data_IF_020791843752
#
_entry.id   IF_020791843752
#
_cell.length_a   1.000
_cell.length_b   1.000
_cell.length_c   1.000
_cell.angle_alpha   90.00
_cell.angle_beta   90.00
_cell.angle_gamma   90.00
#
_symmetry.space_group_name_H-M   'P 1'
#
loop_
_entity.id
_entity.type
_entity.pdbx_description
1 polymer ?
#
# COMPACT_ATOMS: atom_id res chain seq x y z
N UNK A 1 -14.66 1.48 -12.11
CA UNK A 1 -13.65 1.16 -10.74
C UNK A 1 -12.82 1.29 -10.94
N UNK A 2 -12.52 2.47 -10.04
CA UNK A 2 -11.01 3.29 -10.22
C UNK A 2 -9.77 2.49 -10.13
N UNK A 3 -8.82 2.43 -10.94
CA UNK A 3 -7.50 1.87 -10.45
C UNK A 3 -6.89 2.61 -9.11
N UNK A 4 -5.76 2.17 -8.91
CA UNK A 4 -5.21 2.52 -8.06
C UNK A 4 -4.26 3.61 -7.85
N UNK A 5 -4.02 3.31 -9.31
CA UNK A 5 -2.42 4.22 -9.82
C UNK A 5 -3.31 5.47 -10.02
N UNK A 6 -4.27 5.97 -10.25
CA UNK A 6 -5.67 6.72 -10.76
C UNK A 6 -5.65 7.94 -9.42
N UNK A 7 -5.80 6.84 -8.04
CA UNK A 7 -5.95 7.57 -6.73
C UNK A 7 -4.92 7.80 -6.03
N UNK A 8 -3.65 6.89 -6.06
CA UNK A 8 -2.16 7.57 -5.77
C UNK A 8 -1.57 8.62 -6.39
N UNK A 9 -0.96 9.64 -5.87
CA UNK A 9 -0.08 10.71 -6.21
C UNK A 9 1.38 10.02 -6.24
N UNK A 10 1.92 9.32 -5.40
CA UNK A 10 2.79 8.36 -5.76
C UNK A 10 2.85 7.23 -5.49
N UNK A 11 3.08 6.02 -6.28
CA UNK A 11 3.37 4.39 -6.06
C UNK A 11 4.87 3.60 -7.02
N UNK A 12 4.96 3.41 -6.20
CA UNK A 12 6.65 2.95 -6.43
C UNK A 12 6.82 1.72 -5.75
N UNK A 13 8.25 0.89 -5.83
CA UNK A 13 8.74 0.38 -5.48
C UNK A 13 9.75 0.35 -5.16
N UNK A 14 10.35 -0.04 -3.97
CA UNK A 14 12.11 0.15 -3.51
C UNK A 14 12.74 -1.56 -2.87
N UNK A 15 13.55 -1.61 -3.11
CA UNK A 15 14.15 -2.49 -2.49
C UNK A 15 14.77 -2.24 -1.08
N UNK A 16 14.14 -3.27 -0.61
CA UNK A 16 14.21 -3.26 1.00
C UNK A 16 15.68 -4.20 1.79
N UNK A 17 16.71 -4.22 1.07
CA UNK A 17 17.93 -4.88 1.97
C UNK A 17 17.24 -6.12 0.57
N UNK A 18 18.49 -6.92 1.41
CA UNK A 18 18.62 -8.43 0.09
C UNK A 18 17.29 -8.99 0.64
N UNK A 19 16.40 -9.27 1.03
CA UNK A 19 15.48 -9.97 1.61
C UNK A 19 13.69 -9.33 1.27
N UNK A 20 13.80 -7.94 1.35
CA UNK A 20 12.12 -7.71 1.30
C UNK A 20 12.71 -6.57 -0.03
N UNK A 21 11.25 -6.84 -1.14
CA UNK A 21 10.82 -5.75 -1.60
C UNK A 21 9.81 -4.32 -0.82
N UNK A 22 9.69 -3.20 -0.98
CA UNK A 22 8.44 -2.62 -0.05
C UNK A 22 7.97 -1.76 -1.59
N UNK A 23 6.76 -1.39 -1.58
CA UNK A 23 6.03 -0.52 -2.23
C UNK A 23 5.16 0.56 -1.54
N UNK A 24 5.89 1.92 -1.57
CA UNK A 24 4.94 3.06 -1.17
C UNK A 24 4.06 3.75 -1.86
N UNK A 25 2.48 3.49 -1.14
CA UNK A 25 1.46 4.26 -1.76
C UNK A 25 1.36 5.17 -1.02
N UNK A 26 1.37 6.71 -2.22
CA UNK A 26 0.72 7.82 -1.01
C UNK A 26 -0.55 8.32 -1.38
N UNK A 27 -1.39 8.50 -1.43
CA UNK A 27 -2.49 8.82 -1.41
C UNK A 27 -2.52 10.40 -1.59
N UNK A 28 -3.42 10.82 -2.43
CA UNK A 28 -3.47 12.65 -2.90
C UNK A 28 -4.03 12.81 -1.67
N UNK A 29 -4.94 12.81 -0.50
CA UNK A 29 -5.59 13.58 0.84
C UNK A 29 -6.24 12.93 1.38
N UNK A 30 -6.27 12.95 2.47
CA UNK A 30 -7.15 12.02 3.84
C UNK A 30 -8.15 11.73 3.44
N UNK A 31 -9.11 11.89 2.71
CA UNK A 31 -10.50 11.49 1.70
C UNK A 31 -10.52 10.22 1.29
N UNK A 32 -9.32 10.54 0.16
CA UNK A 32 -8.60 9.23 -0.72
C UNK A 32 -8.19 7.97 0.33
N UNK A 33 -7.19 8.68 1.08
CA UNK A 33 -6.39 7.65 2.18
C UNK A 33 -7.76 6.60 2.31
N UNK A 34 -8.52 7.66 3.66
CA UNK A 34 -9.47 6.71 3.97
C UNK A 34 -10.59 5.92 3.29
N UNK A 35 -10.94 6.39 2.39
CA UNK A 35 -11.37 5.80 1.08
C UNK A 35 -10.90 3.84 0.53
N UNK A 36 -9.85 4.34 0.32
CA UNK A 36 -8.49 3.04 0.05
C UNK A 36 -8.73 2.16 0.90
N UNK A 37 -8.17 2.75 2.39
CA UNK A 37 -8.34 1.64 3.58
C UNK A 37 -9.26 1.35 4.20
N UNK A 38 -10.41 1.62 4.04
CA UNK A 38 -11.62 1.06 4.21
C UNK A 38 -12.49 0.13 3.12
N UNK A 39 -12.24 0.37 2.27
CA UNK A 39 -12.33 -0.73 1.34
C UNK A 39 -11.21 -1.88 1.50
N UNK A 40 -10.67 -2.29 2.01
CA UNK A 40 -10.06 -3.41 2.36
C UNK A 40 -9.50 -4.23 1.41
N UNK A 41 -9.54 -3.52 0.00
CA UNK A 41 -8.87 -4.24 -1.05
C UNK A 41 -7.27 -4.71 -0.57
N UNK A 42 -7.09 -4.02 -0.61
CA UNK A 42 -5.38 -3.89 -0.40
C UNK A 42 -5.08 -4.63 0.75
N UNK A 43 -5.10 -5.99 0.81
CA UNK A 43 -4.72 -7.03 2.00
C UNK A 43 -3.61 -7.87 1.48
N UNK A 44 -3.20 -8.60 2.80
CA UNK A 44 -2.02 -9.81 2.96
C UNK A 44 -2.67 -10.86 1.40
N UNK A 45 -3.84 -11.23 1.28
CA UNK A 45 -4.17 -12.03 0.49
C UNK A 45 -3.96 -11.74 -0.96
N UNK A 46 -4.33 -9.80 -1.68
CA UNK A 46 -4.10 -9.74 -2.53
C UNK A 46 -2.57 -9.96 -2.96
N UNK A 47 -2.43 -9.33 -1.99
CA UNK A 47 -0.69 -9.12 -2.32
C UNK A 47 0.32 -10.28 -2.48
N UNK A 48 -0.22 -11.77 -1.22
CA UNK A 48 0.33 -12.56 -1.50
C UNK A 48 0.61 -13.26 -3.00
N UNK A 49 -0.93 -13.08 -3.12
CA UNK A 49 -1.43 -13.81 -4.95
C UNK A 49 -0.48 -13.03 -5.99
N UNK A 50 -0.49 -11.88 -5.92
CA UNK A 50 0.03 -11.09 -6.68
C UNK A 50 1.64 -11.34 -7.08
N UNK A 51 2.49 -11.51 -5.77
CA UNK A 51 3.32 -12.02 -5.51
C UNK A 51 3.91 -13.25 -5.84
N UNK A 52 3.15 -14.06 -5.35
CA UNK A 52 3.53 -15.57 -5.04
C UNK A 52 4.23 -15.64 -4.23
N UNK A 53 3.95 -15.14 -2.72
CA UNK A 53 4.42 -15.19 -1.33
C UNK A 53 3.59 -15.92 -0.51
N UNK A 54 4.55 -16.31 0.66
CA UNK A 54 3.60 -16.40 1.52
C UNK A 54 2.94 -15.36 2.14
N UNK A 55 1.41 -15.69 2.30
CA UNK A 55 0.76 -14.74 3.09
C UNK A 55 1.49 -14.17 4.67
N UNK A 56 2.34 -15.19 5.27
CA UNK A 56 2.79 -14.30 6.56
C UNK A 56 3.96 -13.89 6.16
N UNK A 57 4.61 -13.97 4.93
CA UNK A 57 5.66 -12.59 4.74
C UNK A 57 5.29 -11.47 3.86
N UNK A 58 3.97 -11.33 4.29
CA UNK A 58 3.56 -10.01 3.36
C UNK A 58 3.32 -9.03 4.92
N UNK A 59 3.38 -7.82 4.59
CA UNK A 59 3.74 -6.46 6.31
C UNK A 59 2.68 -5.48 5.24
N UNK A 60 1.66 -4.93 5.64
CA UNK A 60 0.92 -3.47 5.26
C UNK A 60 1.15 -3.11 6.49
N UNK A 61 1.53 -1.49 6.49
CA UNK A 61 1.43 -0.64 7.48
C UNK A 61 0.51 0.87 6.84
N UNK A 62 -0.53 1.47 7.67
CA UNK A 62 -0.71 2.42 7.58
C UNK A 62 -0.52 3.51 7.87
N UNK A 63 0.24 4.71 7.39
CA UNK A 63 0.45 5.98 8.34
C UNK A 63 -0.67 6.80 7.38
N UNK A 64 -1.21 7.17 8.54
CA UNK A 64 -1.83 8.59 8.41
C UNK A 64 -1.02 10.51 8.30
N UNK A 65 -1.48 11.10 7.71
CA UNK A 65 -0.91 12.09 7.79
C UNK A 65 -0.18 12.69 8.90
N UNK A 66 0.76 12.36 9.85
CA UNK A 66 2.05 13.20 10.48
C UNK A 66 2.02 14.59 10.32
N UNK A 67 1.08 15.14 11.15
CA UNK A 67 1.44 16.86 11.00
C UNK A 67 2.84 17.10 12.34
N UNK A 68 4.06 17.12 11.42
CA UNK A 68 4.85 17.57 12.36
C UNK A 68 4.42 18.72 13.70
N UNK A 69 3.92 18.53 14.61
CA UNK A 69 3.92 19.12 16.12
C UNK A 69 5.30 20.29 16.05
#
# INVERSE_FOLDING_TARGET
MDKLVDLANILRSKNAGPLNITFDIILKDNKTFNRVKNSGVINEELISNLYKVAKEDVSILEYEVVNAT
#
